data_IF_776081894554
#
_entry.id   IF_776081894554
#
_cell.length_a   1.000
_cell.length_b   1.000
_cell.length_c   1.000
_cell.angle_alpha   90.00
_cell.angle_beta   90.00
_cell.angle_gamma   90.00
#
_symmetry.space_group_name_H-M   'P 1'
#
loop_
_entity.id
_entity.type
_entity.pdbx_description
1 polymer ?
#
# COMPACT_ATOMS: atom_id res chain seq x y z
N UNK A 1 -0.13 -25.27 9.93
CA UNK A 1 -1.70 -25.56 10.33
C UNK A 1 -2.76 -23.97 10.19
N UNK A 2 -1.72 -23.31 10.53
CA UNK A 2 -2.48 -21.63 10.08
C UNK A 2 -1.57 -21.43 9.23
N UNK A 3 -1.62 -20.30 8.39
CA UNK A 3 -0.97 -19.30 7.13
C UNK A 3 -1.61 -17.86 7.78
N UNK A 4 -0.26 -17.45 7.98
CA UNK A 4 -0.22 -15.92 7.14
C UNK A 4 0.49 -15.37 5.70
N UNK A 5 -0.62 -14.44 5.13
CA UNK A 5 -0.10 -14.52 3.91
C UNK A 5 -1.04 -13.35 3.10
N UNK A 6 -0.45 -13.10 1.83
CA UNK A 6 -1.35 -12.17 1.15
C UNK A 6 -3.09 -12.66 0.86
N UNK A 7 -3.75 -11.60 0.33
CA UNK A 7 -4.74 -12.01 0.17
C UNK A 7 -5.25 -11.38 -1.31
N UNK A 8 -6.10 -12.14 -2.35
CA UNK A 8 -6.14 -11.73 -3.32
C UNK A 8 -5.59 -12.66 -4.24
N UNK A 9 -4.86 -12.16 -5.34
CA UNK A 9 -4.45 -12.83 -6.47
C UNK A 9 -3.26 -13.46 -5.69
N UNK A 10 -2.43 -12.96 -5.05
CA UNK A 10 -1.22 -13.83 -4.20
C UNK A 10 -1.97 -15.06 -3.64
N UNK A 11 -3.15 -15.42 -2.95
CA UNK A 11 -3.51 -16.81 -2.42
C UNK A 11 -4.22 -17.60 -3.55
N UNK A 12 -4.55 -16.83 -4.64
CA UNK A 12 -4.84 -18.11 -6.04
C UNK A 12 -4.78 -19.58 -6.13
N UNK A 13 -3.25 -19.85 -5.94
CA UNK A 13 -2.76 -20.88 -5.98
C UNK A 13 -3.33 -22.31 -4.91
N UNK A 14 -3.25 -21.92 -3.91
CA UNK A 14 -3.44 -22.70 -2.90
C UNK A 14 -4.96 -22.79 -2.27
N UNK A 15 -5.91 -21.26 -2.64
CA UNK A 15 -7.68 -21.70 -3.20
C UNK A 15 -7.89 -22.41 -4.36
N UNK A 16 -7.09 -22.24 -5.49
CA UNK A 16 -7.86 -22.93 -6.62
C UNK A 16 -6.91 -24.42 -6.44
N UNK A 17 -5.78 -25.10 -5.50
CA UNK A 17 -6.06 -26.28 -4.82
C UNK A 17 -6.47 -27.07 -3.72
N UNK A 18 -7.39 -26.05 -3.18
CA UNK A 18 -8.59 -26.61 -1.68
C UNK A 18 -7.69 -26.80 -0.95
N UNK A 19 -6.52 -26.09 -0.57
CA UNK A 19 -5.35 -26.15 0.35
C UNK A 19 -5.72 -25.52 1.40
N UNK A 20 -6.41 -24.71 1.53
CA UNK A 20 -7.64 -23.77 2.36
C UNK A 20 -8.79 -23.96 2.74
N UNK A 21 -9.50 -23.27 3.79
CA UNK A 21 -10.95 -23.78 3.94
C UNK A 21 -11.31 -22.31 4.51
N UNK A 22 -12.83 -22.12 3.52
CA UNK A 22 -13.37 -21.26 3.61
C UNK A 22 -14.01 -20.84 4.96
N UNK A 23 -14.38 -19.32 5.28
CA UNK A 23 -14.74 -19.21 6.28
C UNK A 23 -16.31 -19.23 6.72
N UNK A 24 -17.02 -19.76 5.56
CA UNK A 24 -18.04 -19.90 5.57
C UNK A 24 -18.24 -21.30 5.81
N UNK A 25 -17.07 -22.24 5.58
CA UNK A 25 -16.81 -23.81 6.13
C UNK A 25 -16.53 -23.67 7.45
N UNK A 26 -15.68 -22.61 7.93
CA UNK A 26 -15.46 -22.53 9.13
C UNK A 26 -16.79 -22.46 10.55
N UNK A 27 -17.44 -21.22 9.78
CA UNK A 27 -18.64 -20.76 10.37
C UNK A 27 -19.68 -22.17 10.70
N UNK A 28 -19.85 -22.92 9.74
CA UNK A 28 -20.73 -24.01 9.87
C UNK A 28 -20.46 -24.82 11.70
N UNK A 29 -19.47 -24.93 11.84
CA UNK A 29 -18.80 -25.76 13.18
C UNK A 29 -18.52 -24.59 14.18
N UNK A 30 -18.41 -22.87 13.96
CA UNK A 30 -17.75 -22.36 14.63
C UNK A 30 -18.79 -21.11 14.15
N UNK A 31 -19.73 -20.52 14.78
CA UNK A 31 -20.55 -19.52 13.98
C UNK A 31 -20.03 -18.23 14.15
N UNK A 32 -19.06 -17.89 15.56
CA UNK A 32 -18.94 -16.50 16.00
C UNK A 32 -16.98 -16.67 15.05
N UNK A 33 -16.75 -17.07 14.47
CA UNK A 33 -15.42 -17.15 13.98
C UNK A 33 -15.63 -15.95 13.01
N UNK A 34 -14.47 -15.19 13.00
CA UNK A 34 -14.34 -13.60 12.16
C UNK A 34 -15.42 -12.88 12.44
N UNK A 35 -16.69 -13.01 13.56
CA UNK A 35 -18.07 -11.93 13.63
C UNK A 35 -17.29 -10.35 13.92
N UNK A 36 -16.03 -10.23 14.54
CA UNK A 36 -15.48 -8.99 14.88
C UNK A 36 -15.31 -8.22 13.65
N UNK A 37 -15.24 -8.63 12.37
CA UNK A 37 -15.24 -8.03 11.36
C UNK A 37 -16.42 -7.95 10.42
N UNK A 38 -16.26 -6.99 9.24
CA UNK A 38 -17.53 -6.65 8.26
C UNK A 38 -17.03 -7.47 6.92
N UNK A 39 -18.15 -8.34 6.83
CA UNK A 39 -17.85 -9.39 5.46
C UNK A 39 -17.49 -9.15 4.69
N UNK A 40 -18.15 -7.81 4.07
CA UNK A 40 -17.03 -7.18 2.72
C UNK A 40 -15.49 -6.87 2.92
N UNK A 41 -15.51 -6.64 4.42
CA UNK A 41 -13.72 -6.10 4.57
C UNK A 41 -13.13 -7.60 4.74
N UNK A 42 -13.62 -8.70 4.56
CA UNK A 42 -12.69 -10.25 4.78
C UNK A 42 -11.74 -10.48 3.35
N UNK A 43 -12.19 -9.60 2.37
CA UNK A 43 -11.65 -9.90 0.71
C UNK A 43 -11.78 -11.01 0.52
N UNK A 44 -12.72 -10.74 -0.41
CA UNK A 44 -13.29 -12.61 -1.16
C UNK A 44 -12.56 -12.84 -2.34
N UNK A 45 -11.91 -13.87 -2.50
CA UNK A 45 -10.89 -14.54 -3.48
C UNK A 45 -11.39 -14.57 -4.90
N UNK A 46 -10.52 -14.22 -5.71
CA UNK A 46 -11.06 -13.95 -7.29
C UNK A 46 -10.87 -15.32 -7.86
N UNK A 47 -10.55 -16.29 -6.93
CA UNK A 47 -10.94 -17.76 -8.08
C UNK A 47 -12.35 -18.25 -7.68
N UNK A 48 -13.03 -17.77 -6.31
CA UNK A 48 -14.55 -18.90 -6.91
C UNK A 48 -15.86 -17.80 -5.72
N UNK A 49 -15.25 -16.31 -5.15
CA UNK A 49 -15.65 -15.40 -4.29
C UNK A 49 -16.01 -15.50 -2.56
N UNK A 50 -15.11 -16.05 -2.41
CA UNK A 50 -15.36 -16.99 -1.07
C UNK A 50 -14.14 -16.10 -0.53
N UNK A 51 -14.52 -15.91 1.20
CA UNK A 51 -13.24 -15.48 1.95
C UNK A 51 -12.59 -16.77 2.38
N UNK A 52 -11.53 -16.65 2.67
CA UNK A 52 -10.60 -18.11 3.42
C UNK A 52 -9.46 -17.51 4.35
N UNK A 53 -9.46 -16.10 4.43
CA UNK A 53 -8.66 -15.36 5.41
C UNK A 53 -9.81 -14.42 6.75
N UNK A 54 -8.58 -14.27 8.15
CA UNK A 54 -9.29 -12.97 8.52
C UNK A 54 -7.83 -12.19 8.78
N UNK A 55 -8.23 -10.97 8.18
CA UNK A 55 -7.21 -9.77 8.00
C UNK A 55 -6.91 -9.73 9.84
N UNK A 56 -5.49 -8.97 9.52
CA UNK A 56 -5.28 -8.42 11.07
C UNK A 56 -4.79 -6.51 10.98
N UNK A 57 -4.11 -6.57 9.79
CA UNK A 57 -3.93 -5.32 9.80
C UNK A 57 -4.12 -4.58 8.33
N UNK A 58 -4.58 -3.39 8.43
CA UNK A 58 -4.87 -2.57 7.09
C UNK A 58 -3.40 -2.00 6.83
N UNK A 59 -3.43 -1.49 5.52
CA UNK A 59 -2.12 -0.89 5.45
C UNK A 59 -3.10 0.80 4.21
N UNK A 60 -2.13 1.35 4.53
CA UNK A 60 -2.40 2.92 3.72
C UNK A 60 -0.97 3.22 2.85
N UNK A 61 -1.19 3.48 1.66
CA UNK A 61 -0.19 4.27 1.01
C UNK A 61 -0.11 5.98 1.22
N UNK A 62 0.91 6.62 1.64
CA UNK A 62 1.18 7.81 1.27
C UNK A 62 2.54 8.60 1.19
N UNK A 63 2.27 9.85 0.83
CA UNK A 63 3.22 10.95 0.81
C UNK A 63 3.91 10.82 2.16
N UNK A 64 4.95 10.31 2.16
CA UNK A 64 6.58 10.72 3.30
C UNK A 64 7.05 11.94 2.70
N UNK A 65 6.85 12.96 3.40
CA UNK A 65 7.58 14.27 3.58
C UNK A 65 8.64 14.92 4.48
N UNK A 66 9.68 15.29 4.01
CA UNK A 66 11.35 15.70 4.75
C UNK A 66 10.66 17.17 4.83
N UNK A 67 10.27 17.36 5.92
CA UNK A 67 9.51 19.00 6.18
C UNK A 67 11.46 19.89 6.46
N UNK A 68 12.49 19.35 6.56
CA UNK A 68 13.42 19.90 6.43
C UNK A 68 13.83 20.39 5.41
N UNK A 69 13.98 19.48 3.96
CA UNK A 69 14.51 19.29 3.16
C UNK A 69 13.49 20.74 1.99
N UNK A 70 12.43 20.26 2.39
CA UNK A 70 10.97 21.72 1.85
C UNK A 70 11.12 23.15 2.24
N UNK A 71 11.40 23.11 3.62
CA UNK A 71 12.17 24.03 4.22
C UNK A 71 13.40 24.94 3.92
N UNK A 72 14.46 23.70 3.76
CA UNK A 72 15.61 24.28 2.91
C UNK A 72 15.31 24.97 1.64
N UNK A 73 14.62 24.25 0.87
CA UNK A 73 13.89 24.60 -0.31
C UNK A 73 12.70 25.55 -0.57
N UNK A 74 12.17 26.36 0.44
CA UNK A 74 11.61 27.51 0.19
C UNK A 74 9.94 27.19 0.29
N UNK A 75 9.62 25.79 0.48
CA UNK A 75 8.57 24.69 -0.35
C UNK A 75 7.95 24.84 1.16
N UNK A 76 6.44 25.02 1.32
CA UNK A 76 5.46 24.56 2.41
C UNK A 76 5.21 22.63 2.26
N UNK A 77 4.76 22.02 3.07
CA UNK A 77 4.15 20.94 3.01
C UNK A 77 3.30 20.56 2.24
N UNK A 78 2.66 19.65 1.44
CA UNK A 78 2.10 19.19 0.73
C UNK A 78 0.32 19.04 1.75
N UNK A 79 -0.91 19.21 1.41
CA UNK A 79 -2.09 19.04 2.40
C UNK A 79 -2.83 18.23 1.53
N UNK A 80 -4.41 18.14 1.34
CA UNK A 80 -5.21 17.13 1.19
C UNK A 80 -5.49 18.01 -0.39
N UNK A 81 -5.88 19.24 -0.64
CA UNK A 81 -6.19 20.28 -1.24
C UNK A 81 -4.93 20.75 -2.42
N UNK A 82 -3.65 19.99 -2.28
CA UNK A 82 -2.27 20.26 -2.99
C UNK A 82 -2.65 19.55 -4.18
N UNK A 83 -2.94 20.11 -4.98
CA UNK A 83 -3.24 19.60 -6.80
C UNK A 83 -1.63 19.08 -7.70
N UNK A 84 -1.99 18.14 -8.29
CA UNK A 84 -1.26 17.28 -9.27
C UNK A 84 0.06 18.37 -9.72
N UNK A 85 -0.49 19.32 -10.37
CA UNK A 85 0.23 20.99 -10.98
C UNK A 85 1.18 22.28 -9.78
N UNK A 86 0.23 21.77 -8.52
CA UNK A 86 0.82 22.62 -7.54
C UNK A 86 1.97 21.60 -6.95
N UNK A 87 1.78 20.39 -7.32
CA UNK A 87 3.06 19.36 -6.94
C UNK A 87 3.95 19.30 -7.69
N UNK A 88 3.71 19.27 -9.17
CA UNK A 88 5.15 20.06 -10.06
C UNK A 88 5.91 20.90 -9.94
N UNK A 89 5.15 22.48 -9.62
CA UNK A 89 5.45 23.51 -9.19
C UNK A 89 6.53 23.34 -7.57
N UNK A 90 6.10 22.29 -7.06
CA UNK A 90 6.92 22.05 -5.55
C UNK A 90 8.57 21.02 -5.87
N UNK A 91 7.84 20.58 -7.28
CA UNK A 91 9.10 19.51 -7.55
C UNK A 91 10.46 20.33 -8.24
N UNK A 92 9.90 21.10 -8.79
CA UNK A 92 10.85 22.31 -9.47
C UNK A 92 11.55 22.90 -8.83
N UNK A 93 10.60 23.55 -7.94
CA UNK A 93 11.42 24.43 -7.08
C UNK A 93 12.38 24.05 -5.75
N UNK A 94 12.40 22.59 -5.57
CA UNK A 94 12.95 21.68 -4.61
C UNK A 94 13.98 21.30 -5.27
N UNK A 95 14.28 20.93 -6.82
CA UNK A 95 15.03 20.60 -7.42
C UNK A 95 16.31 21.69 -7.89
N UNK A 96 15.60 23.38 -7.93
CA UNK A 96 16.32 24.40 -8.10
C UNK A 96 17.02 24.69 -6.84
N UNK A 97 16.56 23.80 -5.92
CA UNK A 97 17.22 24.25 -4.50
C UNK A 97 18.73 23.07 -4.49
N UNK A 98 18.24 22.38 -5.18
CA UNK A 98 19.70 21.25 -5.34
C UNK A 98 19.19 20.04 -4.45
N UNK A 99 18.09 19.91 -4.31
CA UNK A 99 17.39 18.53 -3.78
C UNK A 99 16.76 17.74 -4.64
N UNK A 100 16.96 16.44 -4.41
CA UNK A 100 16.09 15.53 -4.83
C UNK A 100 14.45 15.60 -4.79
N UNK A 101 13.85 15.92 -5.69
CA UNK A 101 12.12 16.24 -5.47
C UNK A 101 11.90 14.72 -4.84
N UNK A 102 11.69 14.00 -5.53
CA UNK A 102 11.33 12.89 -5.35
C UNK A 102 12.16 11.30 -4.98
N UNK A 103 12.37 10.76 -3.87
CA UNK A 103 13.20 9.46 -4.09
C UNK A 103 11.87 8.12 -4.06
N UNK A 104 12.34 7.50 -5.59
CA UNK A 104 11.76 6.76 -6.34
C UNK A 104 12.55 6.09 -6.89
N UNK A 105 12.69 4.29 -6.54
CA UNK A 105 13.52 3.07 -7.09
C UNK A 105 12.57 2.44 -8.45
N UNK A 106 12.51 3.35 -9.46
CA UNK A 106 11.89 2.65 -10.81
C UNK A 106 12.40 1.41 -11.28
N UNK A 107 13.13 1.08 -10.90
CA UNK A 107 13.47 -0.38 -10.85
C UNK A 107 13.04 -1.33 -10.14
N UNK A 108 12.90 -1.64 -8.57
CA UNK A 108 12.31 -2.27 -7.58
C UNK A 108 10.96 -2.00 -7.50
N UNK A 109 10.35 -1.12 -7.08
CA UNK A 109 9.53 -0.32 -6.09
C UNK A 109 8.72 0.64 -7.28
N UNK A 110 8.53 0.64 -8.58
CA UNK A 110 7.70 1.28 -9.45
C UNK A 110 6.57 1.49 -9.19
N UNK A 111 5.79 0.34 -8.32
CA UNK A 111 4.28 0.02 -8.44
C UNK A 111 3.51 1.19 -7.96
N UNK A 112 3.95 1.92 -6.65
CA UNK A 112 3.47 2.82 -6.02
C UNK A 112 2.89 4.08 -6.89
N UNK A 113 4.05 4.30 -7.63
CA UNK A 113 3.87 5.34 -8.86
C UNK A 113 2.82 5.10 -9.76
N UNK A 114 2.85 3.61 -10.47
CA UNK A 114 2.08 3.50 -11.10
C UNK A 114 0.39 2.83 -10.47
N UNK A 115 0.51 2.96 -9.16
CA UNK A 115 -0.69 3.15 -8.50
C UNK A 115 -1.49 4.05 -8.74
N UNK A 116 -0.49 5.51 -8.07
CA UNK A 116 -1.66 6.59 -8.19
C UNK A 116 -1.50 7.11 -9.30
N UNK A 117 -0.63 6.96 -10.19
CA UNK A 117 -0.83 8.02 -11.45
C UNK A 117 -1.79 7.27 -12.46
N UNK A 118 -2.20 5.68 -12.31
CA UNK A 118 -2.68 5.24 -13.33
C UNK A 118 -3.99 5.98 -12.51
N UNK A 119 -4.20 5.73 -11.41
CA UNK A 119 -5.85 6.47 -10.65
C UNK A 119 -6.20 7.93 -10.53
N UNK A 120 -4.72 8.62 -11.28
CA UNK A 120 -5.27 9.99 -11.36
C UNK A 120 -5.86 10.53 -12.64
N UNK A 121 -6.76 9.14 -13.35
CA UNK A 121 -7.10 9.06 -14.66
C UNK A 121 -8.58 7.69 -14.55
N UNK A 122 -8.60 7.69 -13.19
CA UNK A 122 -9.98 6.58 -13.23
C UNK A 122 -10.83 6.61 -11.95
N UNK A 123 -11.53 6.07 -11.19
CA UNK A 123 -12.35 5.97 -10.44
C UNK A 123 -12.50 5.13 -9.17
N UNK A 124 -12.46 5.75 -8.12
CA UNK A 124 -12.43 4.90 -6.98
C UNK A 124 -13.03 3.17 -7.18
N UNK A 125 -14.22 3.51 -8.29
CA UNK A 125 -14.78 2.15 -8.47
C UNK A 125 -14.14 1.50 -9.47
N UNK A 126 -13.26 2.19 -10.24
CA UNK A 126 -13.27 1.49 -11.46
C UNK A 126 -11.15 1.50 -11.34
N UNK A 127 -10.76 1.92 -10.49
CA UNK A 127 -9.15 2.21 -10.33
C UNK A 127 -8.60 0.98 -10.43
N UNK A 128 -9.18 -0.61 -9.86
CA UNK A 128 -8.64 -2.03 -10.44
C UNK A 128 -9.01 -2.29 -11.34
N UNK A 129 -9.77 -1.76 -12.38
CA UNK A 129 -10.34 -2.70 -13.86
C UNK A 129 -8.73 -3.04 -14.58
N UNK A 130 -8.61 -3.92 -14.99
CA UNK A 130 -8.04 -4.07 -15.57
C UNK A 130 -7.81 -3.77 -17.18
N UNK A 131 -6.79 -3.50 -18.15
CA UNK A 131 -7.13 -3.06 -19.92
C UNK A 131 -7.56 -4.03 -20.73
N UNK A 132 -7.92 -4.14 -21.55
CA UNK A 132 -8.13 -5.03 -22.48
C UNK A 132 -7.39 -4.97 -23.61
N UNK A 133 -7.27 -3.54 -23.90
CA UNK A 133 -6.11 -3.38 -24.91
C UNK A 133 -5.51 -1.95 -24.36
N UNK A 134 -4.32 -1.15 -25.24
CA UNK A 134 -4.41 -0.08 -24.79
C UNK A 134 -5.16 0.89 -25.36
N UNK A 135 -6.20 0.82 -26.37
CA UNK A 135 -6.73 1.54 -26.92
C UNK A 135 -7.90 1.82 -26.49
N UNK A 136 -8.62 0.72 -25.13
CA UNK A 136 -9.86 1.01 -24.22
C UNK A 136 -9.87 1.92 -23.32
N UNK A 137 -10.57 2.59 -22.92
CA UNK A 137 -11.06 3.44 -21.61
C UNK A 137 -9.64 3.17 -20.83
N UNK A 138 -9.50 2.01 -19.67
CA UNK A 138 -8.92 1.65 -19.05
C UNK A 138 -7.70 1.84 -19.16
N UNK A 139 -7.57 1.28 -20.93
CA UNK A 139 -5.87 1.32 -21.47
C UNK A 139 -5.26 2.82 -21.60
N UNK A 140 -6.45 3.76 -22.17
CA UNK A 140 -5.76 5.27 -22.39
C UNK A 140 -5.66 5.71 -20.76
N UNK A 141 -6.12 5.21 -19.29
CA UNK A 141 -5.72 5.57 -17.93
C UNK A 141 -4.29 5.38 -17.62
N UNK A 142 -4.34 4.12 -18.58
CA UNK A 142 -2.98 3.34 -17.67
C UNK A 142 -2.07 4.28 -18.39
N UNK A 143 -1.84 4.22 -19.99
CA UNK A 143 -1.12 5.16 -20.74
C UNK A 143 -0.65 6.43 -20.47
N UNK A 144 -2.11 7.26 -19.89
CA UNK A 144 -1.61 8.71 -19.34
C UNK A 144 -1.05 8.44 -18.03
N UNK A 145 -1.43 7.47 -17.14
CA UNK A 145 -0.63 7.05 -16.18
C UNK A 145 1.05 7.14 -16.06
N UNK A 146 1.15 6.11 -16.75
CA UNK A 146 2.75 5.96 -17.47
C UNK A 146 3.62 7.23 -17.91
N UNK A 147 3.04 8.09 -18.54
CA UNK A 147 3.19 9.28 -19.21
C UNK A 147 3.42 10.16 -18.34
N UNK A 148 2.39 10.33 -17.13
CA UNK A 148 3.25 11.01 -16.05
C UNK A 148 4.67 10.93 -15.51
N UNK A 149 4.65 9.27 -15.14
CA UNK A 149 5.88 8.51 -14.57
C UNK A 149 6.92 9.27 -15.51
N UNK A 150 7.06 9.16 -16.59
CA UNK A 150 7.58 9.83 -17.45
C UNK A 150 7.63 11.30 -17.37
N UNK A 151 7.25 12.25 -17.37
CA UNK A 151 7.02 13.44 -17.11
C UNK A 151 8.30 13.75 -15.73
N UNK A 152 7.38 13.37 -15.07
CA UNK A 152 8.36 13.94 -13.68
C UNK A 152 10.21 13.12 -13.71
N UNK A 153 10.22 11.86 -14.46
CA UNK A 153 11.09 11.55 -15.05
C UNK A 153 12.38 12.32 -16.17
N UNK A 154 11.63 12.51 -16.54
CA UNK A 154 12.04 13.65 -17.94
C UNK A 154 12.25 15.27 -17.33
N UNK A 155 12.01 15.80 -16.57
CA UNK A 155 11.97 16.86 -15.77
C UNK A 155 12.73 16.57 -15.01
N UNK A 156 13.37 15.19 -14.12
CA UNK A 156 14.46 14.76 -13.15
C UNK A 156 14.08 15.15 -11.90
N UNK A 157 12.44 14.83 -11.73
CA UNK A 157 12.44 14.79 -10.07
C UNK A 157 12.39 13.45 -9.54
N UNK A 158 12.76 12.83 -10.02
CA UNK A 158 13.58 11.17 -9.60
C UNK A 158 15.04 12.06 -9.23
N UNK A 159 15.31 10.39 -8.54
CA UNK A 159 17.30 10.47 -8.59
C UNK A 159 17.58 9.90 -9.76
N UNK A 160 18.85 10.25 -10.40
CA UNK A 160 19.68 10.16 -11.54
C UNK A 160 19.82 9.06 -11.71
N UNK A 161 20.00 8.23 -10.39
CA UNK A 161 20.02 6.42 -10.90
C UNK A 161 18.43 5.90 -10.30
N UNK A 162 17.37 6.61 -10.83
CA UNK A 162 16.01 5.43 -10.46
C UNK A 162 15.68 4.27 -11.09
N UNK A 163 16.23 4.14 -12.52
CA UNK A 163 16.01 3.05 -13.27
C UNK A 163 17.44 1.67 -12.84
N UNK A 164 18.23 2.21 -11.70
CA UNK A 164 19.20 1.03 -11.51
C UNK A 164 19.35 1.25 -10.19
N UNK A 165 18.77 1.97 -9.42
CA UNK A 165 18.97 1.73 -7.69
C UNK A 165 17.98 1.11 -7.07
N UNK A 166 18.27 0.66 -5.53
CA UNK A 166 17.60 -0.41 -5.14
C UNK A 166 16.48 0.20 -4.21
N UNK A 167 15.70 -0.04 -3.69
CA UNK A 167 14.62 0.63 -2.83
C UNK A 167 15.74 0.95 -1.27
N UNK A 168 16.32 0.11 -1.09
CA UNK A 168 17.08 0.48 0.17
C UNK A 168 17.84 2.06 -0.22
N UNK A 169 18.71 2.05 -1.48
CA UNK A 169 19.47 3.67 -1.79
C UNK A 169 18.82 4.65 -1.59
N UNK A 170 17.33 4.26 -2.47
CA UNK A 170 16.59 5.53 -2.79
C UNK A 170 15.18 5.35 -0.88
N UNK A 171 15.68 4.65 -0.09
CA UNK A 171 15.12 4.94 1.39
C UNK A 171 16.00 6.06 2.09
N UNK A 172 17.53 5.67 1.57
CA UNK A 172 18.10 6.40 2.31
C UNK A 172 18.65 7.53 1.94
N UNK A 173 18.62 8.06 0.97
CA UNK A 173 18.09 9.33 -0.29
C UNK A 173 17.18 10.26 0.64
N UNK A 174 16.16 9.66 1.07
CA UNK A 174 14.99 10.07 2.07
C UNK A 174 15.29 10.46 3.10
N UNK A 175 15.92 9.50 3.98
CA UNK A 175 16.26 9.61 5.14
C UNK A 175 17.64 9.76 5.57
N UNK A 176 18.25 10.19 4.80
CA UNK A 176 19.65 11.41 5.20
C UNK A 176 19.35 12.47 4.38
N UNK A 177 18.39 13.55 4.34
CA UNK A 177 17.39 14.81 4.28
C UNK A 177 18.27 15.32 3.09
N UNK A 178 18.33 14.02 1.55
CA UNK A 178 18.48 14.38 -0.07
C UNK A 178 17.64 14.52 -0.75
N UNK A 179 16.48 14.41 -0.20
CA UNK A 179 15.28 13.90 -1.00
C UNK A 179 13.84 14.58 0.05
N UNK A 180 13.04 15.31 -0.73
CA UNK A 180 11.85 15.77 0.11
C UNK A 180 10.34 14.88 0.19
N UNK A 181 10.53 14.13 -1.08
CA UNK A 181 9.15 12.97 -0.81
C UNK A 181 9.57 11.62 -1.28
N UNK A 182 8.84 10.88 -0.58
CA UNK A 182 8.67 9.61 -0.69
C UNK A 182 7.26 8.76 -0.98
N UNK A 183 6.82 7.93 -1.80
CA UNK A 183 5.35 7.12 -1.71
C UNK A 183 5.86 5.75 -1.43
N UNK A 184 5.40 5.69 -0.40
CA UNK A 184 5.80 4.26 -0.10
C UNK A 184 4.33 4.09 1.05
N UNK A 185 4.28 2.20 1.49
CA UNK A 185 3.60 2.19 2.37
C UNK A 185 3.55 2.34 3.64
N UNK A 186 3.04 2.44 4.83
CA UNK A 186 2.60 2.72 5.78
C UNK A 186 3.81 1.65 7.11
N UNK A 187 3.85 0.62 6.22
CA UNK A 187 5.00 -0.01 7.10
C UNK A 187 6.38 0.73 7.31
N UNK A 188 6.60 1.75 6.44
CA UNK A 188 7.98 1.81 6.43
C UNK A 188 7.95 2.98 7.68
N UNK A 189 6.83 3.48 8.07
CA UNK A 189 6.84 5.10 9.51
C UNK A 189 8.00 4.02 10.36
N UNK A 190 7.73 3.09 10.83
CA UNK A 190 8.86 2.06 11.59
C UNK A 190 10.82 2.55 10.85
N UNK A 191 10.19 1.91 10.13
CA UNK A 191 11.90 2.41 9.38
C UNK A 191 12.37 3.37 9.00
N UNK A 192 11.63 4.68 9.03
CA UNK A 192 11.85 5.68 9.48
C UNK A 192 12.02 6.65 10.69
N UNK A 193 11.52 6.14 11.48
CA UNK A 193 11.94 6.40 12.86
C UNK A 193 12.91 6.01 13.04
N UNK A 194 13.24 4.32 12.89
CA UNK A 194 14.59 3.95 13.47
C UNK A 194 15.75 4.71 12.52
N UNK A 195 15.68 5.05 11.42
CA UNK A 195 16.28 5.57 10.67
C UNK A 195 16.81 6.96 11.15
N UNK A 196 16.03 7.88 11.51
CA UNK A 196 16.30 9.70 11.45
C UNK A 196 16.45 9.60 13.50
N UNK A 197 17.04 10.71 13.26
CA UNK A 197 17.59 11.28 14.82
C UNK A 197 16.10 11.90 15.07
N UNK A 198 15.37 12.64 14.63
CA UNK A 198 14.54 13.50 14.93
C UNK A 198 12.98 13.37 14.01
N UNK A 199 12.08 12.32 14.06
CA UNK A 199 10.93 11.87 13.30
C UNK A 199 9.90 12.86 13.42
N UNK A 200 10.25 14.00 13.95
CA UNK A 200 9.50 15.28 14.03
C UNK A 200 9.58 16.20 12.98
N UNK A 201 10.74 15.91 12.40
CA UNK A 201 11.07 16.46 10.75
C UNK A 201 10.37 15.90 9.74
N UNK A 202 9.92 14.94 10.18
CA UNK A 202 9.15 13.94 9.06
C UNK A 202 7.55 13.77 8.90
N UNK A 203 6.78 13.50 7.98
CA UNK A 203 5.42 13.34 8.23
C UNK A 203 5.32 12.94 7.18
N UNK A 204 3.34 12.35 7.16
CA UNK A 204 3.36 11.46 5.74
C UNK A 204 2.04 11.91 5.67
N UNK A 205 1.56 12.54 4.38
CA UNK A 205 0.34 13.37 3.91
C UNK A 205 -0.28 12.56 2.63
N UNK A 206 -0.97 13.15 2.09
CA UNK A 206 -1.60 12.31 1.09
C UNK A 206 -0.72 12.75 -0.62
N UNK A 207 -1.04 11.60 -1.60
CA UNK A 207 -0.44 12.20 -2.49
C UNK A 207 -1.30 12.87 -3.47
N UNK A 208 -0.53 13.79 -4.19
CA UNK A 208 -1.50 14.70 -4.76
C UNK A 208 -1.96 14.36 -6.13
N UNK A 209 -3.51 14.19 -6.09
CA UNK A 209 -4.50 14.06 -7.30
C UNK A 209 -4.56 15.14 -8.36
N UNK A 210 -4.65 14.14 -9.73
CA UNK A 210 -4.82 15.10 -10.75
C UNK A 210 -6.34 14.43 -11.19
N UNK A 211 -6.96 15.28 -12.27
CA UNK A 211 -7.90 15.06 -12.81
C UNK A 211 -8.86 14.76 -12.37
N UNK A 212 -9.79 13.64 -11.98
CA UNK A 212 -10.87 13.51 -10.99
C UNK A 212 -10.74 13.25 -9.87
N UNK A 213 -9.26 12.23 -9.71
CA UNK A 213 -9.06 11.68 -8.29
C UNK A 213 -8.74 12.75 -7.31
N UNK A 214 -9.51 12.33 -6.26
CA UNK A 214 -8.69 13.70 -5.32
C UNK A 214 -7.75 13.00 -4.34
N UNK A 215 -6.81 14.18 -3.72
CA UNK A 215 -5.91 13.61 -3.35
C UNK A 215 -5.62 12.34 -1.50
N UNK A 216 -7.54 12.75 -1.09
CA UNK A 216 -7.97 11.52 -0.86
C UNK A 216 -8.28 10.32 -0.38
N UNK A 217 -8.33 10.33 -1.87
CA UNK A 217 -8.92 8.72 -2.37
C UNK A 217 -6.88 8.16 -2.37
N UNK A 218 -6.62 7.44 -1.41
CA UNK A 218 -6.17 6.58 -1.05
C UNK A 218 -5.98 5.28 -1.49
N UNK A 219 -4.53 4.77 -1.85
CA UNK A 219 -4.66 3.03 -1.78
C UNK A 219 -4.31 2.63 -0.53
N UNK A 220 -4.84 1.22 -0.29
CA UNK A 220 -4.93 0.54 0.76
C UNK A 220 -6.54 0.15 1.07
N UNK A 221 -6.07 -0.96 1.70
CA UNK A 221 -6.87 -1.88 2.76
C UNK A 221 -6.18 -3.46 3.23
N UNK A 222 -7.21 -4.16 3.07
CA UNK A 222 -6.35 -5.44 3.67
C UNK A 222 -5.93 -6.36 3.11
N UNK A 223 -4.73 -6.65 2.94
CA UNK A 223 -3.95 -7.31 1.75
C UNK A 223 -3.21 -8.62 2.24
N UNK A 224 -3.08 -8.81 3.67
CA UNK A 224 -2.87 -9.85 4.58
C UNK A 224 -3.97 -10.57 5.69
N UNK A 225 -3.57 -11.79 6.08
CA UNK A 225 -4.51 -12.32 6.61
C UNK A 225 -4.13 -13.93 7.12
N UNK A 226 -4.89 -14.39 8.50
CA UNK A 226 -4.89 -15.63 8.78
C UNK A 226 -5.43 -16.65 8.14
N UNK A 227 -5.04 -17.76 7.66
CA UNK A 227 -5.69 -18.58 6.42
C UNK A 227 -5.50 -20.26 7.75
N UNK A 228 -6.74 -21.02 8.17
CA UNK A 228 -6.48 -22.34 8.60
C UNK A 228 -6.45 -23.02 6.84
N UNK A 229 -5.43 -23.82 7.22
CA UNK A 229 -5.23 -24.93 6.14
C UNK A 229 -6.10 -25.71 5.98
N UNK A 230 -6.38 -26.74 4.44
CA UNK A 230 -7.83 -27.84 5.08
C UNK A 230 -6.42 -29.12 5.35
N UNK A 231 -5.32 -29.11 5.15
CA UNK A 231 -4.85 -30.30 6.10
C UNK A 231 -5.21 -30.46 7.61
N UNK A 232 -4.78 -29.20 8.24
CA UNK A 232 -5.68 -28.66 9.86
C UNK A 232 -6.88 -28.91 9.91
N UNK A 233 -7.42 -27.97 9.02
CA UNK A 233 -9.21 -28.49 9.43
C UNK A 233 -9.85 -29.32 9.05
N UNK A 234 -9.01 -30.54 8.51
CA UNK A 234 -9.52 -32.33 8.50
C UNK A 234 -9.13 -33.55 9.69
N UNK A 235 -8.15 -32.41 10.44
CA UNK A 235 -7.43 -33.17 11.58
C UNK A 235 -8.12 -32.72 12.82
N UNK A 236 -9.03 -33.43 14.06
CA UNK A 236 -10.08 -33.00 14.32
C UNK A 236 -9.18 -32.22 15.94
N UNK A 237 -7.89 -33.03 16.14
CA UNK A 237 -7.19 -32.58 17.31
C UNK A 237 -6.35 -30.98 17.35
N UNK A 238 -6.43 -30.74 16.05
CA UNK A 238 -6.04 -29.48 15.64
C UNK A 238 -6.71 -28.21 15.18
N UNK A 239 -8.11 -28.63 14.61
CA UNK A 239 -9.03 -27.71 14.62
C UNK A 239 -9.80 -26.67 15.41
N UNK A 240 -9.62 -26.73 16.48
CA UNK A 240 -10.19 -26.01 17.20
C UNK A 240 -9.06 -25.21 17.52
N UNK A 241 -7.54 -25.88 18.51
CA UNK A 241 -6.37 -25.00 18.26
C UNK A 241 -6.36 -23.59 17.24
N UNK A 242 -6.51 -23.88 15.98
CA UNK A 242 -6.27 -23.22 14.84
C UNK A 242 -7.30 -22.25 14.73
N UNK A 243 -8.36 -22.76 15.07
CA UNK A 243 -9.51 -21.30 15.05
C UNK A 243 -9.19 -20.63 16.46
N UNK A 244 -8.89 -20.66 17.81
CA UNK A 244 -8.83 -20.37 18.70
C UNK A 244 -7.54 -19.83 18.55
N UNK A 245 -6.82 -19.76 18.16
CA UNK A 245 -5.23 -19.28 17.78
C UNK A 245 -5.45 -18.17 16.71
N UNK A 246 -6.41 -18.32 15.91
CA UNK A 246 -6.59 -16.84 14.67
C UNK A 246 -7.83 -16.33 15.63
N UNK A 247 -8.49 -16.45 16.05
CA UNK A 247 -9.54 -15.40 17.28
C UNK A 247 -8.84 -14.68 18.09
N UNK A 248 -7.92 -15.34 19.07
CA UNK A 248 -6.87 -15.10 19.50
C UNK A 248 -6.46 -13.19 18.81
N UNK A 249 -5.69 -14.12 17.61
CA UNK A 249 -4.30 -13.08 17.39
C UNK A 249 -5.22 -11.85 16.13
N UNK A 250 -6.36 -12.01 16.01
CA UNK A 250 -7.60 -10.77 15.29
C UNK A 250 -8.41 -10.12 16.67
N UNK A 251 -8.82 -10.88 17.94
CA UNK A 251 -9.27 -9.81 18.60
C UNK A 251 -9.11 -8.56 19.30
N UNK A 252 -9.63 -7.95 19.36
CA UNK A 252 -9.72 -6.30 19.72
C UNK A 252 -8.31 -5.70 20.27
N UNK A 253 -7.98 -6.53 21.24
CA UNK A 253 -7.03 -7.02 22.01
C UNK A 253 -5.56 -6.78 21.30
N UNK A 254 -5.36 -7.44 20.36
CA UNK A 254 -4.11 -8.46 19.77
C UNK A 254 -4.33 -7.07 18.75
N UNK A 255 -5.43 -6.92 18.14
CA UNK A 255 -5.23 -5.67 17.06
C UNK A 255 -4.96 -4.77 17.34
N UNK A 256 -5.57 -4.20 18.29
CA UNK A 256 -4.94 -2.63 18.98
C UNK A 256 -3.39 -3.11 19.53
N UNK A 257 -2.67 -3.76 19.86
CA UNK A 257 -1.08 -4.41 20.25
C UNK A 257 -0.50 -4.16 19.13
N UNK A 258 -0.88 -5.01 17.81
CA UNK A 258 -0.30 -4.53 16.54
C UNK A 258 -0.44 -2.72 15.81
N UNK A 259 -1.89 -2.69 16.20
CA UNK A 259 -1.65 -1.03 16.13
C UNK A 259 -0.57 -0.47 16.37
N UNK A 260 -0.39 -0.45 17.41
CA UNK A 260 -0.04 -0.04 18.72
C UNK A 260 1.85 0.03 18.53
N UNK A 261 2.32 -1.18 17.49
CA UNK A 261 3.67 -1.22 17.36
C UNK A 261 4.20 -1.76 16.34
N UNK A 262 3.35 -2.16 14.97
CA UNK A 262 3.51 -2.07 14.15
C UNK A 262 3.17 -0.60 13.25
N UNK A 263 4.36 -0.12 12.52
CA UNK A 263 3.98 1.50 11.94
C UNK A 263 3.22 0.69 11.02
N UNK A 264 1.63 1.79 11.57
CA UNK A 264 0.35 1.59 10.72
C UNK A 264 -0.10 2.44 9.33
#
# INVERSE_FOLDING_TARGET
DVLFFFNGVDSNQFVEQGKVVSIDEIRQEYPDYASNMKDDMLGASPVDGKNYSVPVNGYWEGLFVNKDVLKKAGVEAPTADTTWDEFMTMCETIKKAGYTPIAASLQEIPHYWFEYTIFNFQDVDTHSTLPKSADDEYGKAWVNGINDIKDLYEKGYFPDNTLTASDSETFELFTSDKAAFLIDGSWKVGGIEEAVDDIDNYTVTYVPGKGNRKSTDLIGGLSSGYYITKKCWDDPEKRAAAVDFIKYMTSDEMVSKFAGSSAT
#
